data_IF_212100709089
#
_entry.id   IF_212100709089
#
_cell.length_a   1.000
_cell.length_b   1.000
_cell.length_c   1.000
_cell.angle_alpha   90.00
_cell.angle_beta   90.00
_cell.angle_gamma   90.00
#
_symmetry.space_group_name_H-M   'P 1'
#
loop_
_entity.id
_entity.type
_entity.pdbx_description
1 polymer ?
#
# COMPACT_ATOMS: atom_id res chain seq x y z
N UNK A 1 -3.29 -30.42 -21.69
CA UNK A 1 -2.35 -29.70 -20.43
C UNK A 1 -3.60 -29.20 -18.99
N UNK A 2 -3.75 -29.76 -18.39
CA UNK A 2 -4.07 -29.55 -16.95
C UNK A 2 -4.04 -28.18 -16.46
N UNK A 3 -5.24 -27.59 -16.44
CA UNK A 3 -5.39 -25.68 -15.73
C UNK A 3 -4.32 -25.53 -15.02
N UNK A 4 -3.57 -26.58 -13.73
CA UNK A 4 -2.74 -26.26 -13.47
C UNK A 4 -1.34 -26.36 -13.29
N UNK A 5 -1.18 -27.05 -14.93
CA UNK A 5 0.29 -27.29 -14.98
C UNK A 5 0.65 -25.89 -15.68
N UNK A 6 -0.62 -25.24 -16.95
CA UNK A 6 -0.77 -24.49 -17.68
C UNK A 6 -0.20 -23.53 -16.52
N UNK A 7 -0.98 -22.82 -15.32
CA UNK A 7 -0.21 -22.28 -14.13
C UNK A 7 1.21 -21.98 -13.65
N UNK A 8 1.34 -23.43 -13.85
CA UNK A 8 2.52 -23.85 -13.19
C UNK A 8 3.52 -22.79 -14.34
N UNK A 9 3.85 -23.14 -15.88
CA UNK A 9 4.26 -23.04 -16.41
C UNK A 9 4.53 -21.20 -16.90
N UNK A 10 3.25 -21.03 -16.91
CA UNK A 10 3.23 -19.66 -16.80
C UNK A 10 3.78 -18.68 -15.70
N UNK A 11 3.98 -19.25 -14.68
CA UNK A 11 5.20 -18.80 -13.45
C UNK A 11 6.53 -18.95 -13.54
N UNK A 12 7.15 -20.16 -14.13
CA UNK A 12 8.00 -20.48 -13.84
C UNK A 12 9.07 -20.95 -14.77
N UNK A 13 8.22 -20.35 -16.05
CA UNK A 13 9.39 -20.74 -17.50
C UNK A 13 9.91 -18.58 -17.56
N UNK A 14 11.10 -19.29 -18.40
CA UNK A 14 11.85 -18.48 -18.90
C UNK A 14 11.65 -16.66 -18.90
N UNK A 15 10.39 -16.92 -19.94
CA UNK A 15 9.72 -14.99 -20.33
C UNK A 15 9.76 -14.68 -19.59
N UNK A 16 7.74 -15.47 -18.67
CA UNK A 16 7.32 -15.16 -17.08
C UNK A 16 8.41 -14.23 -16.01
N UNK A 17 9.68 -15.12 -16.05
CA UNK A 17 10.67 -14.98 -14.89
C UNK A 17 11.62 -13.66 -15.29
N UNK A 18 12.07 -13.71 -16.95
CA UNK A 18 12.56 -12.09 -17.16
C UNK A 18 12.01 -11.47 -17.49
N UNK A 19 10.27 -11.17 -17.86
CA UNK A 19 9.36 -10.23 -17.20
C UNK A 19 9.53 -9.55 -16.33
N UNK A 20 9.31 -10.50 -15.36
CA UNK A 20 9.47 -10.50 -13.38
C UNK A 20 10.76 -9.61 -13.37
N UNK A 21 11.93 -9.78 -13.57
CA UNK A 21 12.81 -9.21 -13.40
C UNK A 21 12.87 -7.82 -14.08
N UNK A 22 12.41 -7.49 -15.08
CA UNK A 22 12.00 -5.99 -15.99
C UNK A 22 11.37 -5.50 -14.74
N UNK A 23 10.67 -5.42 -14.48
CA UNK A 23 9.30 -5.14 -13.55
C UNK A 23 10.12 -4.80 -11.78
N UNK A 24 10.94 -6.02 -11.83
CA UNK A 24 11.68 -5.68 -9.85
C UNK A 24 12.59 -4.76 -10.07
N UNK A 25 13.33 -5.08 -11.18
CA UNK A 25 14.97 -3.61 -11.12
C UNK A 25 14.45 -2.37 -11.12
N UNK A 26 13.11 -1.75 -11.68
CA UNK A 26 12.50 -0.52 -11.74
C UNK A 26 13.15 0.26 -10.41
N UNK A 27 13.57 1.11 -10.92
CA UNK A 27 14.02 2.25 -9.66
C UNK A 27 14.90 1.67 -8.50
N UNK A 28 15.30 0.26 -9.04
CA UNK A 28 16.24 0.14 -8.11
C UNK A 28 17.51 -0.59 -8.34
N UNK A 29 18.22 -0.26 -10.03
CA UNK A 29 19.10 -0.72 -10.69
C UNK A 29 20.37 -0.41 -9.80
N UNK A 30 20.24 1.07 -9.02
CA UNK A 30 21.63 1.43 -8.62
C UNK A 30 22.16 0.26 -7.25
N UNK A 31 21.41 -0.38 -6.89
CA UNK A 31 21.74 -1.65 -6.10
C UNK A 31 22.81 -2.39 -6.61
N UNK A 32 23.91 -3.02 -5.97
CA UNK A 32 24.77 -3.67 -6.59
C UNK A 32 24.25 -5.19 -6.86
N UNK A 33 23.75 -5.29 -5.67
CA UNK A 33 22.73 -7.05 -5.82
C UNK A 33 21.54 -6.91 -7.36
N UNK A 34 21.30 -5.90 -8.05
CA UNK A 34 20.14 -5.93 -8.67
C UNK A 34 20.67 -5.41 -10.19
N UNK A 35 21.94 -4.81 -10.09
CA UNK A 35 22.77 -4.58 -11.20
C UNK A 35 23.49 -5.87 -11.29
N UNK A 36 23.94 -6.57 -10.60
CA UNK A 36 24.68 -7.92 -10.41
C UNK A 36 23.76 -9.25 -11.18
N UNK A 37 22.47 -9.03 -10.82
CA UNK A 37 21.55 -10.11 -11.56
C UNK A 37 20.76 -9.70 -12.61
N UNK A 38 20.74 -8.49 -13.28
CA UNK A 38 20.87 -7.32 -14.58
C UNK A 38 21.66 -7.45 -15.27
N UNK A 39 22.85 -7.47 -15.04
CA UNK A 39 24.01 -7.97 -15.94
C UNK A 39 23.65 -9.23 -16.59
N UNK A 40 23.56 -10.11 -15.90
CA UNK A 40 23.52 -11.51 -16.12
C UNK A 40 22.35 -11.98 -16.44
N UNK A 41 21.31 -11.15 -16.79
CA UNK A 41 19.66 -11.65 -16.14
C UNK A 41 19.50 -12.80 -17.30
N UNK A 42 19.63 -13.46 -18.20
CA UNK A 42 19.58 -14.35 -19.34
C UNK A 42 20.21 -15.92 -18.50
N UNK A 43 21.24 -15.40 -18.01
CA UNK A 43 21.87 -16.74 -16.82
C UNK A 43 20.93 -17.19 -15.87
N UNK A 44 21.20 -15.86 -15.62
CA UNK A 44 20.19 -15.85 -13.89
C UNK A 44 19.07 -16.20 -13.99
N UNK A 45 18.56 -15.74 -15.02
CA UNK A 45 17.28 -16.06 -15.00
C UNK A 45 16.76 -18.11 -15.74
N UNK A 46 17.74 -18.42 -16.26
CA UNK A 46 17.61 -20.03 -17.03
C UNK A 46 18.22 -20.78 -15.50
N UNK A 47 19.21 -20.51 -14.59
CA UNK A 47 19.67 -20.73 -13.12
C UNK A 47 18.42 -21.05 -12.34
N UNK A 48 17.35 -19.85 -12.43
CA UNK A 48 16.46 -20.05 -11.86
C UNK A 48 14.96 -20.85 -11.98
N UNK A 49 15.12 -20.53 -13.36
CA UNK A 49 14.41 -21.69 -14.02
C UNK A 49 14.41 -23.03 -14.16
N UNK A 50 15.66 -23.45 -14.11
CA UNK A 50 15.87 -24.93 -13.49
C UNK A 50 16.03 -25.01 -12.57
N UNK A 51 16.15 -24.39 -11.42
CA UNK A 51 16.24 -24.86 -9.76
C UNK A 51 14.82 -25.19 -9.67
N UNK A 52 13.81 -23.75 -10.29
CA UNK A 52 12.34 -24.48 -9.81
C UNK A 52 11.73 -25.58 -10.68
N UNK A 53 12.29 -25.64 -11.95
CA UNK A 53 11.65 -26.73 -12.46
C UNK A 53 11.52 -28.34 -11.71
N UNK A 54 13.34 -28.45 -11.09
CA UNK A 54 13.60 -29.33 -10.70
C UNK A 54 13.56 -29.67 -9.12
N UNK A 55 12.39 -28.75 -8.48
CA UNK A 55 12.36 -28.14 -6.99
C UNK A 55 13.30 -28.22 -6.51
N UNK A 56 14.35 -28.13 -6.53
CA UNK A 56 15.66 -27.86 -6.00
C UNK A 56 15.61 -26.18 -5.72
N UNK A 57 15.27 -25.29 -5.85
CA UNK A 57 14.85 -24.07 -5.53
C UNK A 57 14.53 -24.06 -4.13
N UNK A 58 15.49 -22.47 -3.18
CA UNK A 58 15.39 -23.08 -1.64
C UNK A 58 15.35 -20.95 -1.70
N UNK A 59 14.08 -20.86 -1.34
CA UNK A 59 14.22 -18.98 -0.35
C UNK A 59 15.54 -19.34 -0.31
N UNK A 60 16.05 -17.73 -0.27
CA UNK A 60 17.70 -17.40 0.40
C UNK A 60 17.19 -16.28 1.91
N UNK A 61 17.58 -16.66 2.64
CA UNK A 61 17.77 -15.68 4.32
C UNK A 61 17.41 -14.69 3.73
N UNK A 62 15.78 -14.04 4.57
CA UNK A 62 16.19 -12.47 4.39
C UNK A 62 16.82 -11.79 4.73
N UNK A 63 17.65 -10.85 4.88
CA UNK A 63 18.30 -9.56 5.51
C UNK A 63 17.06 -8.47 6.10
N UNK A 64 17.50 -8.77 7.48
CA UNK A 64 16.48 -7.92 8.25
C UNK A 64 17.20 -6.48 8.77
N UNK A 65 16.62 -5.46 8.98
CA UNK A 65 17.05 -4.21 9.63
C UNK A 65 16.07 -3.10 9.83
N UNK A 66 16.60 -2.29 11.16
CA UNK A 66 15.45 -1.12 11.27
C UNK A 66 15.78 -0.27 10.16
N UNK A 67 14.78 0.74 10.28
CA UNK A 67 14.44 1.84 9.64
C UNK A 67 13.79 2.51 10.85
N UNK A 68 14.62 3.44 11.18
CA UNK A 68 14.10 4.89 12.21
C UNK A 68 13.49 5.76 12.01
N UNK A 69 13.69 6.36 10.34
CA UNK A 69 13.01 7.54 10.03
C UNK A 69 12.30 6.77 8.68
N UNK A 70 10.68 7.49 8.66
CA UNK A 70 9.98 8.58 9.86
C UNK A 70 9.37 7.99 10.56
N UNK A 71 9.25 7.03 10.84
CA UNK A 71 8.75 6.19 12.04
C UNK A 71 9.61 4.59 11.55
N UNK A 72 10.34 3.81 13.33
CA UNK A 72 10.91 2.92 13.61
C UNK A 72 9.66 1.75 12.82
N UNK A 73 10.54 0.66 11.83
CA UNK A 73 10.18 0.07 11.27
C UNK A 73 11.03 -1.19 11.01
N UNK A 74 10.82 -2.58 11.16
CA UNK A 74 11.55 -3.74 10.99
C UNK A 74 11.20 -4.08 9.67
N UNK A 75 12.42 -4.17 8.88
CA UNK A 75 12.15 -4.12 6.83
C UNK A 75 13.09 -5.57 7.13
N UNK A 76 12.08 -6.35 6.30
CA UNK A 76 12.65 -8.11 5.79
C UNK A 76 13.33 -7.62 4.29
N UNK A 77 14.37 -8.00 3.72
CA UNK A 77 14.75 -7.72 2.54
C UNK A 77 15.11 -8.77 2.04
N UNK A 78 14.12 -9.61 0.92
CA UNK A 78 14.44 -10.70 0.35
C UNK A 78 15.28 -10.09 -0.66
N UNK A 79 16.16 -11.73 -1.14
CA UNK A 79 16.89 -11.40 -2.55
C UNK A 79 16.11 -10.97 -3.87
N UNK A 80 16.78 -10.61 -4.24
CA UNK A 80 16.29 -10.01 -6.07
C UNK A 80 16.41 -11.41 -6.45
N UNK A 81 16.54 -12.53 -6.26
CA UNK A 81 16.63 -13.52 -7.36
C UNK A 81 15.02 -14.17 -6.67
N UNK A 82 14.73 -14.13 -5.58
CA UNK A 82 13.57 -14.23 -5.15
C UNK A 82 12.43 -13.49 -4.86
N UNK A 83 12.55 -12.29 -5.18
CA UNK A 83 12.09 -11.12 -5.64
C UNK A 83 11.63 -11.08 -7.09
N UNK A 84 12.02 -11.75 -8.10
CA UNK A 84 12.02 -12.13 -8.88
C UNK A 84 10.84 -13.31 -9.23
N UNK A 85 11.21 -14.45 -8.65
CA UNK A 85 10.31 -15.49 -8.71
C UNK A 85 8.87 -14.91 -8.13
N UNK A 86 9.12 -14.66 -6.39
CA UNK A 86 7.81 -14.23 -6.30
C UNK A 86 7.16 -13.44 -7.20
N UNK A 87 7.57 -12.30 -7.76
CA UNK A 87 7.20 -11.34 -8.54
C UNK A 87 6.20 -12.06 -9.74
N UNK A 88 6.79 -13.47 -10.42
CA UNK A 88 6.17 -14.26 -11.45
C UNK A 88 4.75 -15.06 -11.02
N UNK A 89 5.23 -15.59 -9.80
CA UNK A 89 4.25 -16.32 -8.65
C UNK A 89 3.04 -15.03 -8.76
N UNK A 90 3.48 -14.37 -8.04
CA UNK A 90 2.06 -13.08 -7.73
C UNK A 90 1.10 -13.01 -9.07
N UNK A 91 2.18 -12.11 -9.89
CA UNK A 91 1.34 -11.66 -11.42
C UNK A 91 0.53 -13.06 -12.17
N UNK A 92 1.08 -13.74 -12.24
CA UNK A 92 0.89 -14.95 -13.22
C UNK A 92 -0.30 -15.78 -12.50
N UNK A 93 -0.20 -16.20 -11.01
CA UNK A 93 -1.06 -17.05 -10.29
C UNK A 93 -2.05 -16.56 -9.27
N UNK A 94 -1.03 -15.86 -7.94
CA UNK A 94 -1.89 -15.72 -6.57
C UNK A 94 -2.68 -14.25 -7.51
N UNK A 95 -2.35 -13.44 -8.14
CA UNK A 95 -3.24 -12.07 -8.35
C UNK A 95 -4.41 -12.59 -8.97
N UNK A 96 -4.23 -13.30 -10.33
CA UNK A 96 -5.48 -13.04 -10.89
C UNK A 96 -6.48 -14.11 -10.48
N UNK A 97 -6.16 -15.26 -9.29
CA UNK A 97 -7.07 -16.11 -8.18
C UNK A 97 -7.76 -15.49 -7.26
N UNK A 98 -7.01 -14.35 -6.98
CA UNK A 98 -7.63 -13.87 -5.12
C UNK A 98 -7.92 -12.67 -5.82
N UNK A 99 -8.00 -11.38 -6.87
CA UNK A 99 -8.30 -10.37 -7.34
C UNK A 99 -10.04 -10.59 -7.39
N UNK A 100 -10.77 -11.42 -8.46
CA UNK A 100 -11.90 -11.82 -8.29
C UNK A 100 -12.95 -11.51 -7.36
N UNK A 101 -12.76 -11.70 -6.13
CA UNK A 101 -13.51 -11.66 -4.53
C UNK A 101 -13.44 -10.39 -4.29
N UNK A 102 -12.18 -8.99 -4.36
CA UNK A 102 -12.04 -8.39 -4.10
C UNK A 102 -13.50 -7.14 -4.31
N UNK A 103 -13.92 -6.17 -3.55
CA UNK A 103 -14.92 -5.69 -3.74
C UNK A 103 -14.28 -3.93 -4.22
N UNK A 104 -14.80 -3.53 -5.36
CA UNK A 104 -14.41 -2.37 -5.96
C UNK A 104 -13.86 -1.46 -5.50
N UNK A 105 -14.58 -0.76 -4.01
CA UNK A 105 -13.55 -0.05 -2.89
C UNK A 105 -12.85 -0.41 -2.00
N UNK A 106 -12.09 -1.62 -2.27
CA UNK A 106 -10.86 -2.11 -1.76
C UNK A 106 -10.05 -1.26 -3.17
N UNK A 107 -8.78 -0.30 -2.43
CA UNK A 107 -8.26 0.85 -3.59
C UNK A 107 -6.63 0.12 -3.36
N UNK A 108 -6.08 -0.76 -2.34
CA UNK A 108 -4.76 -0.89 -2.32
C UNK A 108 -4.31 -2.29 -3.30
N UNK A 109 -3.19 -2.42 -3.80
CA UNK A 109 -2.62 -3.33 -3.96
C UNK A 109 -2.96 -4.10 -5.18
N UNK A 110 -3.80 -3.21 -5.95
CA UNK A 110 -4.50 -3.95 -7.12
C UNK A 110 -3.96 -3.15 -8.78
N UNK A 111 -4.17 -3.67 -9.76
CA UNK A 111 -3.65 -3.31 -10.92
C UNK A 111 -4.94 -2.17 -10.97
N UNK A 112 -4.81 -1.07 -11.68
CA UNK A 112 -5.50 0.09 -12.42
C UNK A 112 -6.08 0.60 -10.77
N UNK A 113 -5.84 0.54 -9.62
CA UNK A 113 -5.64 1.02 -8.32
C UNK A 113 -4.96 1.88 -7.64
N UNK A 114 -5.15 2.38 -6.53
CA UNK A 114 -4.09 2.96 -5.80
C UNK A 114 -4.63 4.25 -5.40
N UNK A 115 -3.38 4.96 -4.68
CA UNK A 115 -3.60 6.27 -4.38
C UNK A 115 -4.71 7.39 -4.72
N UNK A 116 -4.46 7.39 -6.03
CA UNK A 116 -4.99 8.26 -6.91
C UNK A 116 -6.36 8.30 -6.96
N UNK A 117 -6.74 6.88 -7.16
CA UNK A 117 -8.04 6.00 -7.50
C UNK A 117 -8.87 6.30 -6.45
N UNK A 118 -8.51 5.71 -5.15
CA UNK A 118 -9.14 6.36 -3.77
C UNK A 118 -9.32 7.32 -3.42
N UNK A 119 -8.58 8.82 -3.79
CA UNK A 119 -8.59 10.14 -3.65
C UNK A 119 -9.77 10.68 -4.03
N UNK A 120 -9.79 10.12 -5.65
CA UNK A 120 -11.08 10.72 -6.40
C UNK A 120 -12.89 9.62 -5.87
N UNK A 121 -12.31 8.41 -5.82
CA UNK A 121 -13.46 8.07 -5.14
C UNK A 121 -13.59 8.37 -3.44
N UNK A 122 -12.65 8.76 -2.83
CA UNK A 122 -13.71 9.58 -1.69
C UNK A 122 -14.45 10.75 -1.79
N UNK A 123 -13.75 11.66 -2.74
CA UNK A 123 -14.23 13.04 -3.43
C UNK A 123 -15.70 12.45 -4.14
N UNK A 124 -15.46 11.39 -4.99
CA UNK A 124 -16.96 11.01 -5.73
C UNK A 124 -18.25 10.95 -4.71
N UNK A 125 -17.74 10.03 -3.30
CA UNK A 125 -18.38 9.78 -2.28
C UNK A 125 -19.20 10.53 -1.38
N UNK A 126 -18.36 11.57 -1.47
CA UNK A 126 -18.72 13.17 -0.53
C UNK A 126 -19.44 13.63 -1.38
N UNK A 127 -19.31 14.00 -3.05
CA UNK A 127 -20.19 14.60 -3.78
C UNK A 127 -21.49 13.92 -4.01
N UNK A 128 -21.61 12.94 -3.74
CA UNK A 128 -23.02 11.90 -3.82
C UNK A 128 -23.45 12.16 -2.79
N UNK A 129 -22.55 12.23 -1.30
CA UNK A 129 -23.13 12.31 0.10
C UNK A 129 -24.22 13.86 -0.13
N UNK A 130 -23.25 14.77 -0.71
CA UNK A 130 -24.07 16.33 -0.85
C UNK A 130 -25.03 16.59 -1.11
N UNK A 131 -25.43 15.84 -2.85
CA UNK A 131 -26.48 15.77 -3.28
C UNK A 131 -27.78 14.91 -2.32
N UNK A 132 -27.76 14.54 -1.56
CA UNK A 132 -28.43 13.84 -0.42
C UNK A 132 -28.61 14.14 0.54
N UNK A 133 -27.89 14.87 1.45
CA UNK A 133 -27.91 15.36 2.76
C UNK A 133 -26.87 16.52 2.59
N UNK A 134 -26.48 17.08 1.99
CA UNK A 134 -25.43 18.51 1.72
C UNK A 134 -24.12 17.81 2.89
N UNK A 135 -24.11 19.20 3.67
CA UNK A 135 -22.87 19.15 4.30
C UNK A 135 -23.29 18.08 5.80
N UNK A 136 -24.39 17.76 5.89
CA UNK A 136 -24.86 16.91 7.25
C UNK A 136 -24.34 15.41 6.78
N UNK A 137 -23.88 14.67 8.30
CA UNK A 137 -23.77 13.76 7.96
C UNK A 137 -22.15 13.25 8.90
N UNK A 138 -21.69 12.18 9.00
CA UNK A 138 -20.88 11.34 10.07
C UNK A 138 -19.67 10.90 9.40
N UNK A 139 -18.42 10.83 9.76
CA UNK A 139 -17.48 9.61 9.16
C UNK A 139 -17.26 8.52 10.26
N UNK A 140 -17.48 7.67 10.02
CA UNK A 140 -16.54 6.99 10.74
C UNK A 140 -15.05 6.37 10.43
N UNK A 141 -14.03 6.85 10.72
CA UNK A 141 -12.39 6.39 10.38
C UNK A 141 -12.08 5.64 10.98
N UNK A 142 -11.59 4.27 10.36
CA UNK A 142 -10.79 3.29 11.26
C UNK A 142 -9.34 3.12 10.69
N UNK A 143 -8.58 2.67 11.84
CA UNK A 143 -7.33 2.61 11.74
C UNK A 143 -6.91 0.99 12.54
N UNK A 144 -6.64 0.17 11.84
CA UNK A 144 -6.25 -0.99 12.45
C UNK A 144 -4.77 -1.53 13.73
N UNK A 145 -4.48 -1.66 14.65
CA UNK A 145 -3.21 -1.71 15.60
C UNK A 145 -2.60 -2.46 14.93
N UNK A 146 -1.13 -2.27 14.36
CA UNK A 146 -0.22 -2.99 14.02
C UNK A 146 -0.19 -3.91 12.96
N UNK A 147 -1.36 -3.67 12.39
CA UNK A 147 -1.62 -4.69 11.24
C UNK A 147 -1.11 -5.80 10.39
N UNK A 148 -0.19 -5.40 10.03
CA UNK A 148 1.18 -6.28 9.65
C UNK A 148 1.46 -7.33 10.74
N UNK A 149 2.28 -6.52 11.68
CA UNK A 149 2.85 -7.17 13.07
C UNK A 149 2.14 -8.39 13.76
N UNK A 150 0.87 -7.70 13.98
CA UNK A 150 -0.10 -9.00 14.53
C UNK A 150 -1.40 -9.79 13.52
N UNK A 151 -0.37 -9.59 11.75
CA UNK A 151 -1.49 -10.54 11.28
C UNK A 151 -0.50 -12.35 11.39
N UNK A 152 -1.92 -12.63 12.17
CA UNK A 152 -1.12 -14.50 12.54
C UNK A 152 -1.31 -15.01 11.05
N UNK A 153 -0.14 -15.80 10.37
CA UNK A 153 0.24 -16.55 9.59
C UNK A 153 -1.06 -17.37 8.68
N UNK A 154 -1.63 -18.23 10.17
CA UNK A 154 -2.65 -19.30 9.73
C UNK A 154 -3.90 -18.67 8.97
N UNK A 155 -4.25 -17.40 9.63
CA UNK A 155 -5.31 -16.52 8.78
C UNK A 155 -5.02 -16.07 7.30
N UNK A 156 -3.58 -15.63 7.30
CA UNK A 156 -3.41 -15.21 5.88
C UNK A 156 -3.58 -16.78 4.77
N UNK A 157 -2.91 -17.84 5.46
CA UNK A 157 -2.86 -18.75 4.44
C UNK A 157 -4.16 -19.73 4.41
N UNK A 158 -4.98 -19.24 5.24
CA UNK A 158 -6.58 -19.56 5.14
C UNK A 158 -6.43 -19.15 4.03
N UNK A 159 -7.15 -17.79 4.04
CA UNK A 159 -7.14 -16.72 2.71
C UNK A 159 -6.71 -17.22 1.58
N UNK A 160 -5.74 -17.90 1.43
CA UNK A 160 -5.26 -18.26 0.38
C UNK A 160 -5.23 -19.44 0.05
N UNK A 161 -5.28 -20.94 0.64
CA UNK A 161 -5.64 -21.99 0.75
C UNK A 161 -7.39 -22.14 0.10
N UNK A 162 -8.24 -21.09 0.68
CA UNK A 162 -9.90 -21.10 0.45
C UNK A 162 -9.83 -20.69 -1.33
N UNK A 163 -9.02 -19.49 -2.15
CA UNK A 163 -9.12 -19.47 -3.26
C UNK A 163 -7.86 -19.59 -4.19
N UNK A 164 -7.37 -19.77 -3.89
CA UNK A 164 -5.94 -20.95 -4.33
C UNK A 164 -6.08 -21.92 -5.36
N UNK A 165 -5.83 -22.33 -6.22
CA UNK A 165 -5.42 -24.00 -6.56
C UNK A 165 -4.61 -25.04 -5.59
N UNK A 166 -4.43 -25.57 -5.81
CA UNK A 166 -3.42 -26.48 -5.06
C UNK A 166 -1.91 -26.13 -5.28
N UNK A 167 -1.69 -26.14 -6.58
CA UNK A 167 -0.32 -25.43 -7.01
C UNK A 167 0.08 -24.67 -6.39
N UNK A 168 -0.93 -23.82 -7.04
CA UNK A 168 -0.27 -21.88 -6.48
C UNK A 168 -0.45 -22.07 -4.53
N UNK A 169 -1.01 -22.56 -4.19
CA UNK A 169 -1.12 -22.65 -2.87
C UNK A 169 -0.03 -23.05 -2.13
N UNK A 170 0.24 -24.42 -2.54
CA UNK A 170 1.44 -24.98 -1.74
C UNK A 170 2.91 -23.95 -2.10
N UNK A 171 2.69 -23.48 -3.31
CA UNK A 171 4.15 -22.68 -3.84
C UNK A 171 4.04 -21.35 -3.21
N UNK A 172 2.87 -20.67 -2.87
CA UNK A 172 2.64 -19.37 -2.15
C UNK A 172 3.03 -19.90 -0.43
N UNK A 173 2.65 -21.19 0.41
CA UNK A 173 3.00 -21.48 1.51
C UNK A 173 4.36 -21.90 1.69
N UNK A 174 5.14 -22.45 0.77
CA UNK A 174 6.20 -22.61 0.64
C UNK A 174 6.72 -21.25 1.45
N UNK A 175 6.91 -20.24 0.28
CA UNK A 175 7.77 -19.21 0.15
C UNK A 175 7.53 -17.96 1.57
N UNK A 176 6.29 -18.13 1.91
CA UNK A 176 6.22 -17.36 3.33
C UNK A 176 6.55 -18.02 4.36
N UNK A 177 6.89 -19.50 4.74
CA UNK A 177 7.12 -20.20 5.82
C UNK A 177 8.49 -20.26 5.30
N UNK A 178 9.40 -20.33 4.55
CA UNK A 178 10.70 -19.78 4.32
C UNK A 178 11.65 -18.30 4.58
N UNK A 179 10.68 -17.45 4.80
CA UNK A 179 10.69 -16.21 4.68
C UNK A 179 10.57 -15.49 6.23
N UNK A 180 9.47 -16.16 6.81
CA UNK A 180 8.76 -15.59 7.75
C UNK A 180 8.72 -16.42 9.07
N UNK A 181 9.69 -16.46 10.31
CA UNK A 181 9.71 -17.22 11.43
C UNK A 181 8.54 -16.84 12.46
N UNK A 182 7.96 -17.96 12.99
CA UNK A 182 7.07 -17.79 14.47
C UNK A 182 6.08 -17.74 13.26
N UNK A 183 4.91 -17.40 14.23
CA UNK A 183 2.97 -17.86 14.11
C UNK A 183 2.33 -16.29 13.50
N UNK A 184 2.89 -15.07 13.48
CA UNK A 184 2.51 -13.86 13.55
C UNK A 184 3.39 -12.81 12.77
N UNK A 185 3.02 -12.16 12.37
CA UNK A 185 3.67 -10.74 11.93
C UNK A 185 4.23 -11.21 10.43
N UNK A 186 3.71 -10.22 9.55
CA UNK A 186 4.75 -10.17 8.12
C UNK A 186 4.88 -8.56 8.23
N UNK A 187 5.99 -8.67 7.29
CA UNK A 187 6.48 -7.27 6.67
C UNK A 187 6.07 -7.13 5.15
N UNK A 188 5.20 -6.09 4.80
CA UNK A 188 5.29 -5.45 3.42
C UNK A 188 6.26 -5.64 2.49
N UNK A 189 7.07 -6.32 2.50
CA UNK A 189 8.31 -6.00 1.35
C UNK A 189 7.91 -6.77 0.11
N UNK A 190 7.19 -8.15 0.31
CA UNK A 190 6.89 -8.48 -0.87
C UNK A 190 5.16 -8.46 -1.29
N UNK A 191 4.98 -8.26 -2.68
CA UNK A 191 3.72 -8.40 -3.29
C UNK A 191 2.69 -9.41 -2.45
N UNK A 192 3.80 -10.89 -2.26
CA UNK A 192 2.35 -11.92 -1.76
C UNK A 192 2.01 -11.05 -0.29
N UNK A 193 2.78 -10.79 0.44
CA UNK A 193 2.39 -9.94 1.73
C UNK A 193 1.79 -8.54 1.49
N UNK A 194 1.71 -8.23 0.56
CA UNK A 194 0.25 -7.31 0.36
C UNK A 194 -0.48 -7.92 -0.30
N UNK A 195 -0.86 -8.91 -1.06
CA UNK A 195 -2.35 -9.52 -1.46
C UNK A 195 -2.67 -10.07 0.13
N UNK A 196 -1.80 -11.09 0.42
CA UNK A 196 -2.80 -11.09 1.55
C UNK A 196 -2.82 -10.21 3.07
N UNK A 197 -2.41 -9.21 2.87
CA UNK A 197 -3.17 -7.97 3.97
C UNK A 197 -4.03 -7.83 2.99
N UNK A 198 -4.37 -7.62 1.93
CA UNK A 198 -5.56 -6.84 1.68
C UNK A 198 -7.09 -8.24 1.45
N UNK A 199 -6.45 -9.51 1.32
CA UNK A 199 -7.30 -10.82 1.71
C UNK A 199 -7.75 -11.13 2.69
N UNK A 200 -7.03 -10.85 3.95
CA UNK A 200 -7.66 -11.02 5.40
C UNK A 200 -8.47 -9.85 6.05
N UNK A 201 -9.05 -8.96 5.29
CA UNK A 201 -10.26 -8.09 5.41
C UNK A 201 -11.24 -8.13 4.68
N UNK A 202 -11.00 -9.30 3.32
CA UNK A 202 -12.03 -9.32 1.92
C UNK A 202 -13.39 -9.41 2.73
N UNK A 203 -13.37 -10.23 3.85
CA UNK A 203 -14.67 -10.78 4.06
C UNK A 203 -15.06 -9.59 4.64
N UNK A 204 -14.54 -8.69 5.61
CA UNK A 204 -15.23 -7.29 6.48
C UNK A 204 -14.94 -6.63 5.63
N UNK A 205 -14.70 -6.17 4.33
CA UNK A 205 -15.50 -5.65 3.21
C UNK A 205 -16.77 -6.25 2.54
N UNK A 206 -16.85 -7.34 2.76
CA UNK A 206 -18.20 -7.94 1.91
C UNK A 206 -19.45 -7.63 3.38
N UNK A 207 -19.36 -7.73 4.49
CA UNK A 207 -19.90 -7.70 5.93
C UNK A 207 -20.44 -6.15 5.56
N UNK A 208 -19.40 -5.11 5.41
CA UNK A 208 -19.59 -3.83 5.41
C UNK A 208 -20.51 -3.58 4.30
N UNK A 209 -19.90 -3.97 3.47
CA UNK A 209 -21.09 -3.53 1.74
C UNK A 209 -23.02 -4.40 1.68
N UNK A 210 -22.62 -5.21 2.57
CA UNK A 210 -23.27 -6.28 2.00
C UNK A 210 -24.26 -6.59 3.03
N UNK A 211 -23.93 -6.58 4.59
CA UNK A 211 -24.82 -6.79 5.79
C UNK A 211 -25.33 -5.13 6.26
N UNK A 212 -23.77 -4.87 7.16
CA UNK A 212 -24.14 -3.46 7.22
C UNK A 212 -24.45 -2.20 6.06
N UNK A 213 -25.02 -2.58 4.91
CA UNK A 213 -25.23 -1.88 3.69
C UNK A 213 -24.73 -0.21 3.56
N UNK A 214 -23.55 -0.16 4.10
CA UNK A 214 -22.91 0.96 4.32
C UNK A 214 -22.41 1.47 2.53
N UNK A 215 -23.24 2.34 2.00
CA UNK A 215 -22.84 2.40 0.67
C UNK A 215 -21.80 3.22 0.44
N UNK A 216 -21.20 4.42 1.09
CA UNK A 216 -20.05 5.02 1.58
C UNK A 216 -19.02 4.32 1.96
N UNK A 217 -18.29 3.33 1.62
CA UNK A 217 -17.31 2.88 2.28
C UNK A 217 -15.85 2.60 1.35
N UNK A 218 -14.94 2.51 1.73
CA UNK A 218 -13.71 2.82 1.35
C UNK A 218 -12.62 2.38 1.74
N UNK A 219 -12.09 1.32 1.50
CA UNK A 219 -10.15 1.23 2.46
C UNK A 219 -9.23 0.53 1.33
N UNK A 220 -8.33 1.77 1.76
CA UNK A 220 -6.82 1.60 1.47
C UNK A 220 -5.77 1.05 2.62
N UNK A 221 -5.88 -0.65 2.35
CA UNK A 221 -5.00 -1.66 3.64
C UNK A 221 -5.86 -1.44 4.40
N UNK A 222 -4.77 -1.23 6.01
CA UNK A 222 -5.48 -1.15 7.20
C UNK A 222 -6.56 0.52 7.50
N UNK A 223 -6.42 1.76 6.65
CA UNK A 223 -7.26 2.46 6.84
C UNK A 223 -8.41 2.54 6.06
N UNK A 224 -9.82 2.86 6.75
CA UNK A 224 -11.12 2.54 6.18
C UNK A 224 -11.80 3.71 6.64
N UNK A 225 -12.71 3.82 5.72
CA UNK A 225 -13.57 5.31 5.82
C UNK A 225 -15.08 4.68 5.49
N UNK A 226 -16.00 4.82 6.59
CA UNK A 226 -17.23 4.78 5.73
C UNK A 226 -17.94 6.07 6.59
N UNK A 227 -19.62 6.47 5.65
CA UNK A 227 -19.79 7.64 5.23
C UNK A 227 -21.50 7.12 5.73
N UNK A 228 -22.26 7.83 6.53
CA UNK A 228 -23.42 8.33 6.39
C UNK A 228 -24.15 9.25 7.14
N UNK A 229 -25.65 9.30 7.00
CA UNK A 229 -26.15 10.44 7.72
C UNK A 229 -26.40 10.16 9.20
N UNK A 230 -26.42 9.35 9.96
CA UNK A 230 -26.59 9.24 10.93
C UNK A 230 -25.03 9.23 12.22
N UNK A 231 -24.93 9.12 12.82
CA UNK A 231 -23.83 9.06 14.23
C UNK A 231 -23.85 7.83 15.05
N UNK A 232 -25.13 7.30 15.26
CA UNK A 232 -25.88 6.52 16.07
C UNK A 232 -25.26 5.34 15.26
N UNK A 233 -26.00 5.09 14.09
CA UNK A 233 -25.67 3.65 13.06
C UNK A 233 -23.78 3.47 12.55
N UNK A 234 -22.94 4.37 13.07
CA UNK A 234 -21.49 4.64 12.71
C UNK A 234 -21.06 3.68 13.89
N UNK A 235 -21.64 4.47 15.23
CA UNK A 235 -20.98 3.37 16.30
C UNK A 235 -21.90 2.34 16.24
N UNK A 236 -23.34 2.12 16.03
CA UNK A 236 -23.34 0.49 15.64
C UNK A 236 -22.07 -0.41 14.78
N UNK A 237 -21.97 0.32 13.81
CA UNK A 237 -20.80 -0.67 13.19
C UNK A 237 -19.80 -0.48 13.25
N UNK A 238 -19.49 0.42 14.32
CA UNK A 238 -18.10 0.39 14.69
C UNK A 238 -17.67 -1.31 15.96
N UNK A 239 -18.70 -0.48 16.27
CA UNK A 239 -18.83 -2.37 17.44
C UNK A 239 -18.71 -3.40 16.78
N UNK A 240 -19.78 -3.55 15.43
CA UNK A 240 -20.05 -4.57 14.95
C UNK A 240 -18.58 -4.86 14.24
N UNK A 241 -17.73 -3.84 13.66
CA UNK A 241 -16.79 -4.15 12.96
C UNK A 241 -16.06 -4.63 13.87
N UNK A 242 -15.54 -3.97 15.30
CA UNK A 242 -14.64 -4.32 16.18
C UNK A 242 -14.49 -6.05 16.68
N UNK A 243 -16.09 -6.58 16.48
CA UNK A 243 -16.18 -7.85 16.95
C UNK A 243 -15.66 -8.92 15.83
N UNK A 244 -15.53 -8.13 14.35
CA UNK A 244 -15.35 -9.20 13.59
C UNK A 244 -13.65 -9.43 13.56
N UNK A 245 -13.04 -7.84 13.45
CA UNK A 245 -12.00 -8.03 13.75
C UNK A 245 -11.02 -8.73 15.05
N UNK A 246 -11.87 -8.76 15.92
CA UNK A 246 -11.11 -9.57 16.98
C UNK A 246 -11.30 -10.72 16.96
N UNK A 247 -12.37 -11.30 15.91
CA UNK A 247 -12.46 -12.95 15.91
C UNK A 247 -11.13 -13.49 14.81
N UNK A 248 -10.34 -12.26 14.37
CA UNK A 248 -9.39 -12.29 12.96
C UNK A 248 -7.56 -12.23 14.07
N UNK A 249 -8.07 -11.70 15.47
CA UNK A 249 -6.76 -11.06 16.42
C UNK A 249 -6.36 -9.51 16.08
N UNK A 250 -7.31 -9.16 15.16
CA UNK A 250 -6.97 -7.03 15.22
C UNK A 250 -7.78 -6.47 16.38
N UNK A 251 -7.11 -5.44 16.73
CA UNK A 251 -7.97 -4.64 17.15
C UNK A 251 -7.72 -2.87 16.61
N UNK A 252 -8.52 -2.19 16.77
CA UNK A 252 -8.45 -0.68 16.55
C UNK A 252 -7.74 -0.06 16.92
N UNK A 253 -6.90 0.83 16.56
CA UNK A 253 -6.22 1.96 17.39
C UNK A 253 -7.42 2.89 17.26
N UNK A 254 -7.52 2.69 19.05
CA UNK A 254 -8.71 3.61 19.77
C UNK A 254 -7.92 4.80 20.06
N UNK A 255 -6.96 5.24 19.08
CA UNK A 255 -6.56 7.01 19.40
C UNK A 255 -6.93 7.70 18.07
N UNK A 256 -7.19 6.35 17.02
CA UNK A 256 -6.89 7.00 15.84
C UNK A 256 -8.76 6.84 15.19
N UNK A 257 -9.12 5.80 15.83
CA UNK A 257 -10.65 5.67 15.34
C UNK A 257 -12.06 5.89 15.88
N UNK A 258 -12.69 6.44 15.02
CA UNK A 258 -13.40 7.49 15.75
C UNK A 258 -14.70 8.16 14.77
N UNK A 259 -15.67 8.09 15.78
CA UNK A 259 -16.68 9.08 14.74
C UNK A 259 -16.93 10.23 14.83
N UNK A 260 -16.94 10.90 13.77
CA UNK A 260 -17.37 12.47 14.01
C UNK A 260 -17.80 13.19 12.72
N UNK A 261 -18.29 14.38 13.01
CA UNK A 261 -19.27 14.82 11.85
C UNK A 261 -18.09 15.58 10.73
N UNK A 262 -19.07 15.32 9.30
CA UNK A 262 -18.54 15.72 8.08
C UNK A 262 -17.41 17.27 8.00
N UNK A 263 -18.21 18.10 8.74
CA UNK A 263 -17.43 19.25 8.53
C UNK A 263 -15.97 19.68 9.17
N UNK A 264 -16.05 18.63 10.18
CA UNK A 264 -14.51 18.45 10.57
C UNK A 264 -13.57 18.11 8.99
N UNK A 265 -14.50 17.18 8.20
CA UNK A 265 -13.31 17.21 7.06
C UNK A 265 -12.39 15.66 7.49
N UNK A 266 -12.29 15.04 6.32
CA UNK A 266 -11.58 13.66 6.41
C UNK A 266 -10.31 13.29 6.14
N UNK A 267 -9.20 13.24 6.75
CA UNK A 267 -7.85 12.83 6.44
C UNK A 267 -7.70 11.82 5.64
N UNK A 268 -7.09 11.81 4.75
CA UNK A 268 -7.09 10.22 3.90
C UNK A 268 -5.82 10.36 2.65
N UNK A 269 -5.07 8.77 2.88
CA UNK A 269 -3.89 9.53 2.11
C UNK A 269 -3.18 10.58 1.41
N UNK A 270 -2.45 11.17 2.85
CA UNK A 270 -1.81 12.81 2.64
C UNK A 270 -2.78 14.06 2.79
N UNK A 271 -4.41 13.82 2.30
CA UNK A 271 -4.77 14.52 2.52
C UNK A 271 -6.18 15.56 3.51
N UNK A 272 -6.78 16.32 3.97
CA UNK A 272 -7.68 16.14 4.28
C UNK A 272 -8.68 16.77 3.44
N UNK A 273 -9.82 16.06 2.78
CA UNK A 273 -11.02 16.65 2.32
C UNK A 273 -11.86 17.32 3.03
N UNK A 274 -12.25 18.31 2.64
CA UNK A 274 -13.64 19.21 3.14
C UNK A 274 -14.31 19.17 2.19
N UNK A 275 -15.51 19.16 2.40
CA UNK A 275 -16.66 19.28 1.66
C UNK A 275 -17.20 20.57 1.96
N UNK A 276 -17.40 21.46 1.24
CA UNK A 276 -18.12 23.09 1.28
C UNK A 276 -19.34 22.88 0.87
N UNK A 277 -20.38 24.12 1.50
CA UNK A 277 -21.76 23.92 1.60
C UNK A 277 -22.06 24.37 0.20
N UNK A 278 -21.19 24.81 -0.86
CA UNK A 278 -21.59 23.99 -2.06
C UNK A 278 -21.47 23.01 -3.05
N UNK A 279 -20.90 22.22 -2.17
CA UNK A 279 -20.74 20.56 -2.43
C UNK A 279 -19.69 20.44 -3.41
N UNK A 280 -18.23 21.46 -3.48
CA UNK A 280 -17.11 21.19 -3.24
C UNK A 280 -16.42 20.82 -2.90
N UNK A 281 -15.41 19.64 -3.38
CA UNK A 281 -14.37 18.82 -2.36
C UNK A 281 -13.10 19.46 -2.16
N UNK A 282 -12.77 19.87 -0.95
CA UNK A 282 -11.42 20.84 -1.44
C UNK A 282 -10.11 19.97 -0.70
N UNK A 283 -9.04 19.16 -1.19
CA UNK A 283 -8.45 18.29 -1.05
C UNK A 283 -6.90 19.32 -0.34
N UNK A 284 -6.80 19.22 1.11
CA UNK A 284 -5.86 20.26 1.77
C UNK A 284 -4.71 19.59 2.02
N UNK A 285 -3.06 19.92 1.94
CA UNK A 285 -1.96 18.89 2.67
C UNK A 285 -2.27 19.60 3.97
N UNK A 286 -2.14 18.56 5.22
CA UNK A 286 -1.83 19.07 6.47
C UNK A 286 -0.71 20.07 6.47
N UNK A 287 -0.77 20.99 7.33
CA UNK A 287 0.13 22.25 7.59
C UNK A 287 1.53 21.71 8.48
N UNK A 288 1.44 20.69 8.91
CA UNK A 288 2.51 19.85 9.68
C UNK A 288 3.30 19.67 8.72
N UNK A 289 2.84 18.88 7.79
CA UNK A 289 3.70 17.87 6.67
C UNK A 289 4.39 19.06 5.90
N UNK A 290 3.76 20.30 5.57
CA UNK A 290 4.69 21.40 4.59
C UNK A 290 5.30 22.01 5.79
N UNK A 291 5.35 21.90 7.05
CA UNK A 291 6.01 22.76 7.53
C UNK A 291 7.41 21.63 8.36
N UNK A 292 7.38 20.52 7.72
CA UNK A 292 8.56 19.57 7.70
C UNK A 292 9.12 19.62 6.50
N UNK A 293 8.12 19.12 5.56
CA UNK A 293 8.88 19.30 4.36
C UNK A 293 9.67 20.70 4.11
N UNK A 294 9.27 21.81 4.59
CA UNK A 294 10.37 23.16 4.55
C UNK A 294 11.44 22.90 5.29
N UNK A 295 11.43 22.26 6.45
CA UNK A 295 12.68 21.74 7.23
C UNK A 295 14.03 20.53 7.01
N UNK A 296 12.96 19.85 6.11
CA UNK A 296 13.81 18.94 5.53
C UNK A 296 14.64 19.46 4.05
N UNK A 297 14.02 20.29 3.26
CA UNK A 297 14.65 21.22 2.04
C UNK A 297 15.60 22.20 2.51
N UNK A 298 15.14 22.82 4.00
CA UNK A 298 16.40 23.76 3.96
C UNK A 298 17.88 22.75 4.58
N UNK A 299 17.66 21.43 5.32
CA UNK A 299 18.95 20.70 5.46
C UNK A 299 19.42 20.24 4.38
N UNK A 300 18.68 20.05 3.05
CA UNK A 300 19.15 18.81 1.94
C UNK A 300 19.67 20.28 1.23
N UNK A 301 19.31 21.26 1.28
CA UNK A 301 20.01 22.37 0.58
C UNK A 301 21.20 22.68 1.46
N UNK A 302 21.35 23.24 2.26
CA UNK A 302 22.82 22.61 3.50
C UNK A 302 23.58 21.48 2.90
N UNK A 303 22.64 20.59 2.92
CA UNK A 303 23.93 19.50 2.31
C UNK A 303 24.89 19.65 1.50
N UNK A 304 23.86 20.35 0.12
CA UNK A 304 24.11 20.42 -1.52
C UNK A 304 25.44 21.44 -1.24
N UNK A 305 25.22 22.47 -0.67
CA UNK A 305 25.86 23.32 -0.36
C UNK A 305 27.19 23.29 0.24
N UNK A 306 27.46 22.48 0.93
CA UNK A 306 28.29 21.73 1.27
C UNK A 306 29.37 20.58 0.33
N UNK A 307 28.65 20.41 -0.67
CA UNK A 307 29.19 19.08 -1.33
C UNK A 307 28.65 18.08 -1.21
N UNK A 308 28.02 17.85 0.18
CA UNK A 308 27.93 16.25 0.93
C UNK A 308 26.71 15.71 -0.52
N UNK A 309 26.13 16.11 -1.04
CA UNK A 309 24.84 16.11 -1.98
C UNK A 309 24.80 16.46 -3.38
N UNK A 310 24.52 15.66 -4.05
CA UNK A 310 24.20 16.18 -5.55
C UNK A 310 23.11 17.12 -5.42
N UNK A 311 23.10 18.55 -6.36
CA UNK A 311 21.87 19.39 -6.60
C UNK A 311 20.60 19.02 -7.20
N UNK A 312 20.99 18.22 -7.94
CA UNK A 312 19.87 16.91 -8.91
C UNK A 312 19.47 16.06 -7.79
N UNK A 313 19.64 15.53 -6.61
CA UNK A 313 19.23 14.72 -5.76
C UNK A 313 18.66 15.86 -5.23
N UNK A 314 18.25 16.59 -4.56
CA UNK A 314 17.54 17.82 -4.02
C UNK A 314 16.76 18.63 -4.72
N UNK A 315 16.99 18.27 -6.08
CA UNK A 315 15.77 18.74 -7.03
C UNK A 315 14.91 17.46 -7.16
N UNK A 316 15.30 16.11 -7.59
CA UNK A 316 14.18 14.95 -7.57
C UNK A 316 13.71 14.97 -5.96
N UNK A 317 14.22 15.33 -4.95
CA UNK A 317 13.11 15.51 -3.64
C UNK A 317 12.39 16.35 -3.32
N UNK A 318 12.75 17.52 -4.24
CA UNK A 318 11.42 18.56 -3.85
C UNK A 318 10.43 18.49 -5.32
N UNK A 319 10.88 17.70 -6.43
CA UNK A 319 10.01 17.62 -7.79
C UNK A 319 8.68 16.77 -7.00
N UNK A 320 9.75 15.24 -6.05
CA UNK A 320 8.76 14.35 -5.99
C UNK A 320 7.50 14.65 -4.77
N UNK A 321 7.81 15.89 -4.03
CA UNK A 321 7.10 16.38 -2.90
C UNK A 321 6.00 17.39 -3.77
N UNK A 322 6.52 18.19 -4.44
CA UNK A 322 5.74 19.25 -5.32
C UNK A 322 4.33 18.21 -6.23
N UNK A 323 4.76 17.47 -6.93
CA UNK A 323 3.93 16.52 -7.52
C UNK A 323 2.91 15.85 -6.65
N UNK A 324 3.66 15.38 -5.53
CA UNK A 324 2.27 15.11 -4.86
C UNK A 324 1.19 16.15 -4.29
N UNK A 325 2.42 17.08 -4.09
CA UNK A 325 1.30 18.16 -3.32
C UNK A 325 0.35 18.87 -4.48
N UNK A 326 0.09 18.65 -5.93
CA UNK A 326 0.13 19.08 -6.80
C UNK A 326 -1.40 18.42 -7.16
N UNK A 327 -1.65 17.06 -6.42
CA UNK A 327 -2.85 16.82 -6.98
C UNK A 327 -3.70 16.96 -5.47
N UNK A 328 -3.67 18.03 -5.18
CA UNK A 328 -4.57 18.76 -4.06
C UNK A 328 -5.01 20.57 -4.36
N UNK A 329 -5.99 20.92 -3.75
CA UNK A 329 -6.34 22.24 -3.79
C UNK A 329 -4.88 22.97 -3.81
N UNK A 330 -3.60 23.07 -3.96
CA UNK A 330 -2.92 23.70 -3.90
C UNK A 330 -1.57 24.87 -4.35
N UNK A 331 -2.26 25.16 -4.99
CA UNK A 331 -1.74 26.07 -6.43
C UNK A 331 -0.89 27.79 -5.54
N UNK A 332 -1.79 27.69 -4.67
CA UNK A 332 -1.07 29.36 -3.89
C UNK A 332 0.01 28.76 -2.57
N UNK A 333 -0.13 27.19 -2.31
CA UNK A 333 0.85 26.54 -1.41
C UNK A 333 2.07 26.27 -1.94
N UNK A 334 2.10 26.02 -3.85
CA UNK A 334 3.03 25.71 -4.53
C UNK A 334 3.92 27.00 -5.05
N UNK A 335 3.38 28.16 -5.40
CA UNK A 335 4.16 29.08 -5.62
C UNK A 335 5.28 29.77 -4.05
N UNK A 336 4.11 29.69 -3.09
CA UNK A 336 4.93 29.70 -2.26
C UNK A 336 6.01 29.12 -1.74
N UNK A 337 6.09 27.81 -2.43
CA UNK A 337 7.04 26.83 -1.86
C UNK A 337 7.76 26.91 -2.99
N UNK A 338 7.72 27.17 -4.31
CA UNK A 338 8.85 26.95 -5.26
C UNK A 338 9.41 28.36 -4.76
N UNK A 339 9.04 29.45 -4.37
CA UNK A 339 9.53 30.47 -3.79
C UNK A 339 10.72 30.19 -3.07
N UNK A 340 10.45 29.96 -1.81
CA UNK A 340 10.91 29.10 -0.37
C UNK A 340 12.06 28.50 -1.14
N UNK A 341 11.91 27.96 -2.18
CA UNK A 341 13.06 26.59 -2.29
C UNK A 341 13.95 27.47 -3.21
N UNK A 342 13.59 28.71 -4.30
CA UNK A 342 14.33 29.57 -4.88
C UNK A 342 15.10 30.08 -3.94
N UNK A 343 14.74 30.62 -2.91
CA UNK A 343 15.38 31.60 -2.12
C UNK A 343 16.30 30.90 -1.14
N UNK A 344 15.96 29.53 -0.67
CA UNK A 344 17.59 28.84 -0.02
C UNK A 344 18.38 28.24 -1.16
N UNK A 345 18.34 28.62 -2.28
CA UNK A 345 19.86 28.05 -3.06
C UNK A 345 20.30 30.15 -3.13
N UNK A 346 19.14 30.98 -3.07
CA UNK A 346 20.52 32.03 -2.86
C UNK A 346 20.86 32.66 -1.43
N UNK A 347 20.45 32.35 -0.70
CA UNK A 347 20.91 31.95 0.90
C UNK A 347 20.20 33.37 1.49
N UNK A 348 18.76 33.34 0.82
CA UNK A 348 17.92 34.75 1.44
C UNK A 348 16.59 33.94 1.97
N UNK A 349 16.34 32.60 2.73
CA UNK A 349 15.34 32.10 3.08
C UNK A 349 15.69 31.92 4.53
#
# INVERSE_FOLDING_TARGET
MNDAEEIAENVIEFEPLLNSMYKCKKGVIWKDSVAHYYLNGIEETLKLEKQLREGTYKARKPVCFKVTHPKERDIVSISFRDRVYQRSLNDNAIYPQMSKGFIYDNMACQKGKGTDKARNRLKAFLQKHYRKHGTDGYVLQCDISGYYPNMKHEVALEKFKKKLDGWTYEKTETVLNEQYDGDTGYNPGSQMVQIAGISVLDELDHYIKEVLRIKYYIRYMDDFILIHESEEYLNTCREKIEAKLQDKGFAFNQKKTKVYSLRKGITFLGFTFKLTDTGKVILILKPKNVKQERKKLYRLVQQAKRGEKPKAKVDECYNGWRNHAAKGNSTKLLRRMDKYYKDLWKGEA
#
